data_IF_299199076759
#
_entry.id   IF_299199076759
#
_cell.length_a   1.000
_cell.length_b   1.000
_cell.length_c   1.000
_cell.angle_alpha   90.00
_cell.angle_beta   90.00
_cell.angle_gamma   90.00
#
_symmetry.space_group_name_H-M   'P 1'
#
loop_
_entity.id
_entity.type
_entity.pdbx_description
1 polymer ?
#
# COMPACT_ATOMS: atom_id res chain seq x y z
N UNK A 1 9.09 17.20 -17.72
CA UNK A 1 8.23 16.21 -17.22
C UNK A 1 7.32 17.46 -15.72
N UNK A 2 6.79 18.38 -15.83
CA UNK A 2 6.33 19.23 -14.96
C UNK A 2 6.07 18.96 -13.89
N UNK A 3 6.56 18.97 -12.62
CA UNK A 3 6.05 18.37 -11.08
C UNK A 3 4.77 19.38 -11.10
N UNK A 4 4.03 18.53 -11.35
CA UNK A 4 2.46 19.36 -10.85
C UNK A 4 1.77 18.37 -10.14
N UNK A 5 0.36 18.78 -9.89
CA UNK A 5 -0.27 17.52 -9.28
C UNK A 5 -0.22 16.03 -9.03
N UNK A 6 0.16 15.67 -10.65
CA UNK A 6 0.24 13.86 -11.18
C UNK A 6 1.49 13.45 -10.22
N UNK A 7 2.37 14.36 -9.64
CA UNK A 7 3.88 13.89 -9.14
C UNK A 7 3.40 13.79 -7.81
N UNK A 8 2.82 14.69 -6.90
CA UNK A 8 1.93 14.96 -5.63
C UNK A 8 1.47 14.28 -5.19
N UNK A 9 0.40 13.60 -6.26
CA UNK A 9 -0.52 12.34 -5.77
C UNK A 9 -0.44 11.10 -6.03
N UNK A 10 0.98 10.64 -6.70
CA UNK A 10 1.66 9.67 -6.98
C UNK A 10 2.31 9.36 -6.10
N UNK A 11 2.88 10.20 -5.70
CA UNK A 11 4.58 9.93 -4.58
C UNK A 11 3.53 9.95 -2.86
N UNK A 12 2.32 10.73 -2.72
CA UNK A 12 1.80 10.87 -1.64
C UNK A 12 1.12 9.36 -1.78
N UNK A 13 0.07 8.91 -2.60
CA UNK A 13 -0.62 7.98 -2.01
C UNK A 13 0.36 6.64 -2.91
N UNK A 14 1.32 6.60 -3.20
CA UNK A 14 1.94 5.34 -3.05
C UNK A 14 2.74 4.78 -2.12
N UNK A 15 3.11 6.31 -1.19
CA UNK A 15 3.94 6.55 -0.11
C UNK A 15 3.17 5.67 1.21
N UNK A 16 2.25 6.52 1.08
CA UNK A 16 1.03 5.96 2.13
C UNK A 16 0.68 4.39 1.89
N UNK A 17 0.44 4.13 0.98
CA UNK A 17 -0.01 2.66 0.59
C UNK A 17 1.58 1.85 0.97
N UNK A 18 2.30 2.21 0.57
CA UNK A 18 3.70 1.69 0.63
C UNK A 18 4.06 1.35 2.03
N UNK A 19 3.64 2.46 3.13
CA UNK A 19 4.05 2.38 4.44
C UNK A 19 2.48 1.79 5.45
N UNK A 20 1.69 1.29 4.50
CA UNK A 20 0.37 0.90 4.99
C UNK A 20 0.69 -0.78 4.99
N UNK A 21 0.87 -0.87 3.67
CA UNK A 21 1.47 -2.64 3.54
C UNK A 21 2.64 -2.81 4.73
N UNK A 22 4.12 -2.04 4.35
CA UNK A 22 4.78 -2.05 5.50
C UNK A 22 3.78 -2.79 6.91
N UNK A 23 3.42 -1.86 7.27
CA UNK A 23 2.82 -1.93 8.90
C UNK A 23 2.12 -3.23 8.60
N UNK A 24 0.85 -3.69 8.35
CA UNK A 24 0.32 -4.41 8.23
C UNK A 24 0.80 -5.92 7.87
N UNK A 25 2.09 -5.92 7.05
CA UNK A 25 2.54 -6.81 7.23
C UNK A 25 4.11 -7.49 8.59
N UNK A 26 4.51 -6.25 8.99
CA UNK A 26 5.30 -6.26 10.36
C UNK A 26 4.43 -6.64 11.35
N UNK A 27 3.01 -6.26 11.21
CA UNK A 27 1.92 -7.15 12.32
C UNK A 27 1.96 -8.23 12.17
N UNK A 28 1.71 -8.60 10.81
CA UNK A 28 1.46 -10.08 10.25
C UNK A 28 2.47 -11.14 10.39
N UNK A 29 3.74 -10.56 10.25
CA UNK A 29 4.79 -11.18 11.07
C UNK A 29 5.06 -11.84 12.46
N UNK A 30 4.30 -10.66 13.23
CA UNK A 30 4.98 -10.42 14.66
C UNK A 30 3.91 -11.43 15.31
N UNK A 31 3.05 -11.26 14.88
CA UNK A 31 1.38 -11.96 14.91
C UNK A 31 1.53 -13.62 14.57
N UNK A 32 2.35 -14.02 13.90
CA UNK A 32 2.29 -14.99 13.04
C UNK A 32 3.35 -15.95 14.33
N UNK A 33 4.99 -15.22 14.61
CA UNK A 33 5.90 -15.68 15.08
C UNK A 33 5.87 -16.07 16.48
N UNK A 34 5.15 -15.28 17.16
CA UNK A 34 4.39 -14.94 18.26
C UNK A 34 3.65 -16.03 18.27
N UNK A 35 2.28 -16.45 17.71
CA UNK A 35 1.79 -17.20 17.69
C UNK A 35 2.33 -18.51 17.54
N UNK A 36 3.50 -19.24 16.45
CA UNK A 36 4.03 -20.42 16.43
C UNK A 36 4.66 -20.19 17.68
N UNK A 37 5.41 -19.61 18.14
CA UNK A 37 5.94 -19.93 19.91
C UNK A 37 5.21 -20.38 20.87
N UNK A 38 4.23 -19.53 21.15
CA UNK A 38 3.22 -19.63 22.18
C UNK A 38 2.45 -20.94 22.11
N UNK A 39 2.31 -21.68 20.59
CA UNK A 39 2.11 -22.82 20.47
C UNK A 39 2.80 -24.05 20.73
N UNK A 40 4.10 -24.19 20.69
CA UNK A 40 5.17 -24.95 20.69
C UNK A 40 5.20 -24.69 22.08
N UNK A 41 5.30 -24.08 22.83
CA UNK A 41 5.39 -23.80 24.46
C UNK A 41 3.85 -24.22 24.74
N UNK A 42 2.82 -23.89 24.42
CA UNK A 42 1.59 -24.75 25.07
C UNK A 42 1.31 -26.13 25.19
N UNK A 43 2.32 -26.44 23.95
CA UNK A 43 2.26 -28.05 23.91
C UNK A 43 3.11 -28.99 24.96
N UNK A 44 4.35 -27.78 24.68
CA UNK A 44 4.95 -28.35 25.98
C UNK A 44 4.91 -28.41 27.17
N UNK A 45 4.10 -27.27 27.58
CA UNK A 45 2.94 -27.29 29.01
C UNK A 45 1.95 -28.46 29.15
N UNK A 46 1.36 -28.99 28.48
CA UNK A 46 0.34 -30.25 28.16
C UNK A 46 1.11 -31.69 28.47
N UNK A 47 2.24 -31.36 27.82
CA UNK A 47 3.31 -32.66 28.01
C UNK A 47 3.82 -33.02 29.45
N UNK A 48 4.18 -32.00 29.49
CA UNK A 48 4.52 -31.72 31.29
C UNK A 48 3.10 -32.00 32.25
N UNK A 49 2.35 -31.57 32.20
CA UNK A 49 1.33 -31.65 33.04
C UNK A 49 0.83 -33.35 32.95
N UNK A 50 0.89 -34.17 31.77
CA UNK A 50 0.72 -35.69 31.26
C UNK A 50 2.22 -36.45 31.82
N UNK A 51 2.93 -36.04 32.23
CA UNK A 51 4.32 -36.39 32.54
C UNK A 51 4.25 -36.31 34.17
N UNK A 52 3.68 -35.21 34.50
CA UNK A 52 3.16 -35.23 36.19
C UNK A 52 2.23 -35.62 36.39
N UNK A 53 1.31 -36.15 35.99
CA UNK A 53 0.39 -36.88 35.96
C UNK A 53 0.58 -38.58 36.54
N UNK A 54 1.32 -38.80 35.70
CA UNK A 54 1.79 -40.32 35.60
C UNK A 54 3.10 -40.39 36.50
N UNK A 55 3.96 -39.71 36.94
CA UNK A 55 4.74 -39.44 38.28
C UNK A 55 4.04 -39.53 39.23
N UNK A 56 2.73 -39.25 39.49
CA UNK A 56 2.11 -39.01 41.01
C UNK A 56 1.11 -40.02 40.54
N UNK A 57 1.31 -41.17 40.05
CA UNK A 57 0.82 -42.67 39.79
C UNK A 57 1.67 -43.51 40.13
N UNK A 58 2.95 -43.61 39.97
CA UNK A 58 3.80 -43.72 40.12
C UNK A 58 4.45 -43.53 41.49
N UNK A 59 4.28 -42.74 42.20
CA UNK A 59 5.17 -42.16 43.39
C UNK A 59 4.07 -42.75 44.42
N UNK A 60 2.70 -42.77 44.51
CA UNK A 60 1.47 -42.81 44.75
C UNK A 60 1.22 -41.67 45.80
N UNK A 61 0.16 -41.78 46.78
CA UNK A 61 -0.02 -40.73 47.60
C UNK A 61 0.66 -40.93 49.15
N UNK A 62 1.16 -41.98 49.35
CA UNK A 62 1.95 -42.29 50.48
C UNK A 62 3.36 -41.75 50.77
N UNK A 63 3.46 -40.59 51.36
CA UNK A 63 4.77 -39.73 51.96
C UNK A 63 5.60 -40.64 52.61
N UNK A 64 5.23 -42.33 52.37
CA UNK A 64 6.49 -43.02 52.41
C UNK A 64 7.14 -44.40 52.18
N UNK A 65 6.92 -44.34 50.38
CA UNK A 65 7.92 -44.81 49.68
C UNK A 65 9.42 -43.72 50.01
N UNK A 66 11.01 -44.33 50.67
CA UNK A 66 12.30 -43.62 50.36
C UNK A 66 12.34 -43.11 48.82
N UNK A 67 12.70 -41.93 49.54
CA UNK A 67 13.34 -40.59 48.63
C UNK A 67 14.38 -41.74 47.46
N UNK A 68 14.95 -42.32 48.03
CA UNK A 68 16.16 -43.29 46.90
C UNK A 68 15.29 -44.32 45.74
N UNK A 69 13.94 -44.70 46.22
CA UNK A 69 12.96 -45.44 45.58
C UNK A 69 12.84 -44.10 44.46
N UNK A 70 11.82 -43.31 44.82
CA UNK A 70 11.47 -41.66 43.58
C UNK A 70 12.70 -41.75 42.63
N UNK A 71 13.71 -41.19 43.55
CA UNK A 71 14.69 -41.32 42.37
C UNK A 71 14.89 -41.99 41.00
N UNK A 72 15.44 -43.41 41.72
CA UNK A 72 14.90 -44.25 40.85
C UNK A 72 13.94 -44.68 39.80
N UNK A 73 13.07 -44.91 40.16
CA UNK A 73 11.86 -44.74 39.32
C UNK A 73 11.38 -43.17 38.46
N UNK A 74 12.35 -41.76 38.68
CA UNK A 74 12.03 -40.60 38.22
C UNK A 74 13.52 -41.20 36.83
N UNK A 75 14.65 -41.84 36.65
CA UNK A 75 15.62 -42.18 36.11
C UNK A 75 15.05 -43.56 35.16
N UNK A 76 14.41 -44.30 35.28
CA UNK A 76 13.76 -45.08 34.81
C UNK A 76 12.90 -44.72 34.08
N UNK A 77 11.90 -43.66 34.49
CA UNK A 77 10.99 -42.93 33.85
C UNK A 77 11.59 -41.70 32.36
N UNK A 78 13.03 -41.13 32.65
CA UNK A 78 13.74 -40.69 32.01
C UNK A 78 14.07 -41.96 30.55
N UNK A 79 14.70 -42.85 30.91
CA UNK A 79 15.13 -44.07 30.47
C UNK A 79 13.83 -44.26 29.19
N UNK A 80 13.01 -44.46 29.68
CA UNK A 80 11.58 -45.02 28.91
C UNK A 80 10.54 -44.46 28.50
N UNK A 81 11.18 -43.22 28.01
CA UNK A 81 10.56 -41.81 27.48
C UNK A 81 10.06 -42.00 26.27
N UNK A 82 9.19 -42.19 25.84
CA UNK A 82 8.92 -42.99 24.17
C UNK A 82 8.65 -41.53 23.12
N UNK A 83 8.40 -40.16 23.78
CA UNK A 83 8.25 -38.83 22.47
C UNK A 83 10.07 -38.84 22.44
N UNK A 84 11.27 -39.56 22.44
CA UNK A 84 12.43 -38.86 22.24
C UNK A 84 12.78 -38.32 21.17
N UNK A 85 12.00 -38.71 19.84
CA UNK A 85 12.18 -38.25 18.80
C UNK A 85 11.78 -36.57 18.88
N UNK A 86 11.29 -36.21 19.57
CA UNK A 86 10.50 -34.70 19.57
C UNK A 86 10.87 -34.31 20.47
N UNK A 87 11.48 -34.60 21.65
CA UNK A 87 11.16 -34.44 22.91
C UNK A 87 13.00 -34.86 23.77
N UNK A 88 13.89 -34.00 24.23
CA UNK A 88 14.51 -34.61 25.00
C UNK A 88 14.60 -33.65 26.60
N UNK A 89 13.83 -35.20 27.57
CA UNK A 89 13.68 -34.72 28.72
C UNK A 89 14.65 -35.42 29.80
N UNK A 90 15.08 -34.22 30.86
CA UNK A 90 16.09 -34.00 31.42
C UNK A 90 15.54 -34.24 32.73
N UNK A 91 16.33 -34.31 33.88
CA UNK A 91 16.03 -34.18 34.90
C UNK A 91 17.20 -33.36 35.85
N UNK A 92 16.80 -32.52 36.46
CA UNK A 92 17.53 -31.51 37.26
C UNK A 92 17.59 -31.35 38.78
N UNK A 93 19.09 -31.35 39.41
CA UNK A 93 19.52 -30.68 40.70
C UNK A 93 19.09 -29.81 41.43
N UNK A 94 18.90 -29.33 42.35
CA UNK A 94 18.85 -27.70 42.91
C UNK A 94 19.47 -26.62 42.59
N UNK A 95 20.83 -27.07 41.78
CA UNK A 95 21.48 -25.91 41.19
C UNK A 95 21.33 -25.89 39.36
N UNK A 96 20.08 -26.85 39.04
CA UNK A 96 19.85 -26.35 37.17
C UNK A 96 20.68 -27.59 36.76
N UNK A 97 21.44 -28.29 37.00
CA UNK A 97 22.69 -29.01 36.57
C UNK A 97 21.63 -30.29 36.50
N UNK A 98 22.42 -31.50 34.85
CA UNK A 98 21.28 -32.51 34.36
C UNK A 98 21.87 -33.52 35.27
N UNK A 99 21.13 -34.87 35.77
CA UNK A 99 21.18 -35.62 36.36
C UNK A 99 20.89 -36.61 35.69
N UNK A 100 19.73 -36.91 34.84
CA UNK A 100 19.50 -37.75 33.88
C UNK A 100 19.13 -37.04 32.45
N UNK A 101 19.60 -37.69 31.22
CA UNK A 101 18.69 -37.64 30.16
C UNK A 101 18.46 -38.15 29.47
N UNK A 102 17.20 -38.20 28.72
CA UNK A 102 16.63 -39.30 28.07
C UNK A 102 17.58 -39.56 26.76
N UNK A 103 18.15 -38.90 26.06
CA UNK A 103 19.26 -39.02 25.22
C UNK A 103 20.25 -40.11 25.18
N UNK A 104 20.52 -40.17 26.74
CA UNK A 104 22.02 -40.67 26.79
C UNK A 104 23.14 -39.90 26.83
N UNK A 105 23.31 -38.72 26.04
CA UNK A 105 24.56 -38.00 26.26
C UNK A 105 24.43 -37.29 27.39
N UNK A 106 25.72 -36.77 27.61
CA UNK A 106 26.44 -35.98 28.81
C UNK A 106 25.81 -34.43 28.54
N UNK A 107 24.83 -34.13 29.02
CA UNK A 107 24.12 -32.99 28.72
C UNK A 107 25.22 -31.38 28.71
N UNK A 108 26.74 -31.31 28.78
CA UNK A 108 27.44 -30.80 28.63
C UNK A 108 27.31 -29.69 27.75
N UNK A 109 26.08 -29.65 26.80
CA UNK A 109 26.01 -28.13 25.56
C UNK A 109 25.12 -27.32 25.99
N UNK A 110 24.54 -27.77 27.06
CA UNK A 110 23.32 -27.13 27.31
C UNK A 110 23.39 -25.73 28.57
N UNK A 111 23.74 -25.23 28.83
CA UNK A 111 24.72 -24.36 29.80
C UNK A 111 23.61 -23.20 30.54
N UNK A 112 22.93 -23.11 30.18
CA UNK A 112 21.84 -21.99 30.31
C UNK A 112 20.59 -22.23 31.48
N UNK A 113 20.93 -21.94 32.72
CA UNK A 113 19.43 -22.36 33.52
C UNK A 113 18.73 -21.39 33.44
N UNK A 114 18.48 -20.42 32.58
CA UNK A 114 17.38 -19.39 32.32
C UNK A 114 16.10 -19.73 32.19
N UNK A 115 15.77 -21.08 32.26
CA UNK A 115 14.28 -21.95 31.93
C UNK A 115 14.37 -22.15 33.35
N UNK A 116 15.46 -22.34 34.20
CA UNK A 116 15.68 -23.36 35.52
C UNK A 116 15.51 -21.68 37.15
N UNK A 117 16.25 -21.11 36.26
CA UNK A 117 16.11 -19.99 37.43
C UNK A 117 14.25 -18.51 36.95
N UNK A 118 13.75 -18.77 35.87
CA UNK A 118 12.81 -18.47 35.66
C UNK A 118 11.51 -19.41 36.56
N UNK A 119 11.94 -20.54 36.42
CA UNK A 119 10.77 -21.27 37.22
C UNK A 119 11.39 -21.14 38.85
N UNK A 120 12.12 -20.77 39.17
CA UNK A 120 12.35 -20.53 40.66
C UNK A 120 11.70 -19.60 41.41
N UNK A 121 11.46 -18.15 40.20
CA UNK A 121 11.05 -16.78 40.16
C UNK A 121 9.33 -16.83 40.08
N UNK A 122 9.38 -18.07 39.18
CA UNK A 122 7.35 -18.05 39.15
C UNK A 122 6.47 -18.44 39.82
N UNK A 123 5.64 -18.09 40.29
CA UNK A 123 4.94 -18.71 41.65
C UNK A 123 4.28 -19.70 41.03
N UNK A 124 4.31 -20.32 39.59
CA UNK A 124 3.65 -21.38 39.01
C UNK A 124 4.85 -22.33 38.88
N UNK A 125 6.02 -22.58 39.59
CA UNK A 125 7.44 -22.94 39.16
C UNK A 125 7.78 -23.64 37.83
N UNK A 126 6.69 -22.91 36.56
CA UNK A 126 7.41 -23.20 35.59
C UNK A 126 8.16 -21.68 34.69
N UNK A 127 9.38 -22.30 33.95
CA UNK A 127 10.24 -21.65 33.50
C UNK A 127 10.33 -21.61 32.01
N UNK A 128 10.50 -20.96 30.80
CA UNK A 128 10.83 -21.31 29.50
C UNK A 128 12.12 -20.64 29.00
N UNK A 129 13.05 -21.46 28.17
CA UNK A 129 14.09 -20.50 27.70
C UNK A 129 14.15 -20.95 25.99
N UNK A 130 14.77 -19.96 25.28
CA UNK A 130 14.44 -20.38 24.30
C UNK A 130 16.18 -19.99 23.97
N UNK A 131 16.84 -20.71 23.35
CA UNK A 131 18.81 -20.76 23.09
C UNK A 131 19.16 -21.53 22.21
N UNK A 132 20.41 -21.25 21.82
CA UNK A 132 21.32 -21.87 20.61
C UNK A 132 22.35 -22.79 20.86
N UNK A 133 21.93 -24.28 20.75
CA UNK A 133 22.72 -25.06 20.55
C UNK A 133 24.30 -25.07 19.99
N UNK A 134 25.24 -25.39 20.85
CA UNK A 134 26.55 -25.58 19.83
C UNK A 134 26.39 -25.92 18.58
N UNK A 135 25.57 -26.80 18.10
CA UNK A 135 25.54 -27.05 16.36
C UNK A 135 24.37 -26.02 16.07
N UNK A 136 24.71 -24.60 16.88
CA UNK A 136 23.56 -23.33 16.45
C UNK A 136 22.10 -24.07 15.83
N UNK A 137 21.59 -25.01 16.21
CA UNK A 137 19.96 -25.43 16.20
C UNK A 137 19.14 -24.33 17.73
N UNK A 138 18.26 -24.13 17.24
CA UNK A 138 17.56 -23.22 17.95
C UNK A 138 16.50 -24.71 19.01
N UNK A 139 16.37 -24.21 20.02
CA UNK A 139 15.63 -25.41 21.19
C UNK A 139 14.58 -24.35 22.19
N UNK A 140 13.68 -25.03 22.25
CA UNK A 140 12.97 -24.38 23.79
C UNK A 140 13.13 -25.24 24.82
N UNK A 141 13.63 -24.83 25.54
CA UNK A 141 13.43 -25.65 27.44
C UNK A 141 12.14 -25.25 28.10
N UNK A 142 11.67 -26.00 28.33
CA UNK A 142 10.56 -25.88 29.91
C UNK A 142 10.96 -26.74 30.46
N UNK A 143 11.40 -25.68 31.60
CA UNK A 143 11.50 -26.16 33.03
C UNK A 143 10.27 -26.14 34.13
N UNK A 144 10.19 -27.23 34.52
CA UNK A 144 8.68 -27.85 35.75
C UNK A 144 9.71 -27.70 37.12
N UNK A 145 9.33 -27.22 38.19
CA UNK A 145 10.12 -27.57 39.62
C UNK A 145 9.25 -28.42 39.92
N UNK A 146 9.88 -29.66 40.64
CA UNK A 146 9.03 -30.56 41.44
C UNK A 146 9.44 -30.94 43.06
N UNK A 147 8.62 -30.12 43.25
CA UNK A 147 9.35 -29.80 45.47
C UNK A 147 8.49 -31.60 45.44
N UNK A 148 9.75 -31.69 45.92
CA UNK A 148 8.91 -33.11 47.02
C UNK A 148 9.30 -34.51 45.77
N UNK A 149 9.21 -34.69 45.21
CA UNK A 149 9.74 -35.33 43.86
C UNK A 149 10.88 -36.65 43.87
N UNK A 150 12.07 -35.68 44.52
CA UNK A 150 13.22 -36.92 45.26
C UNK A 150 14.19 -36.07 46.37
N UNK A 151 15.70 -36.50 46.88
CA UNK A 151 16.24 -35.61 47.27
C UNK A 151 17.46 -35.01 46.75
N UNK A 152 17.60 -35.99 45.73
CA UNK A 152 18.66 -36.08 44.44
C UNK A 152 17.81 -34.97 43.00
N UNK A 153 16.70 -34.37 43.09
CA UNK A 153 15.58 -33.86 41.49
C UNK A 153 14.87 -32.91 42.30
N UNK A 154 15.43 -31.70 42.38
CA UNK A 154 15.00 -30.42 41.84
C UNK A 154 13.79 -29.71 40.81
N UNK A 155 13.86 -30.54 39.11
CA UNK A 155 13.20 -29.95 38.49
C UNK A 155 12.98 -31.30 37.17
N UNK A 156 12.14 -31.06 36.64
CA UNK A 156 12.18 -31.79 35.39
C UNK A 156 12.56 -30.73 34.11
N UNK A 157 12.84 -30.93 33.16
CA UNK A 157 12.90 -29.83 31.70
C UNK A 157 12.65 -30.59 30.54
N UNK A 158 12.13 -30.21 29.83
CA UNK A 158 11.99 -30.56 28.53
C UNK A 158 12.31 -29.77 27.52
N UNK A 159 12.89 -30.30 26.59
CA UNK A 159 13.61 -29.81 25.09
C UNK A 159 12.82 -30.27 24.43
N UNK A 160 13.06 -29.26 23.02
CA UNK A 160 12.30 -29.52 21.93
C UNK A 160 13.34 -28.81 20.70
N UNK A 161 13.00 -29.27 19.15
CA UNK A 161 13.83 -28.36 18.40
C UNK A 161 12.83 -27.07 17.78
N UNK A 162 13.31 -26.21 17.48
CA UNK A 162 12.48 -24.88 16.70
C UNK A 162 13.03 -25.21 15.15
N UNK A 163 13.69 -25.96 14.78
CA UNK A 163 13.71 -26.24 13.52
C UNK A 163 12.79 -26.05 12.49
N UNK A 164 11.38 -26.86 12.71
CA UNK A 164 10.33 -27.50 11.74
C UNK A 164 9.72 -25.92 12.10
N UNK A 165 9.74 -25.38 13.00
CA UNK A 165 9.10 -23.66 13.33
C UNK A 165 9.85 -22.88 12.60
N UNK A 166 10.76 -22.47 12.27
CA UNK A 166 11.13 -21.94 11.63
C UNK A 166 11.44 -22.62 10.21
N UNK A 167 11.41 -23.20 9.45
CA UNK A 167 11.31 -23.93 8.66
C UNK A 167 9.52 -23.36 8.02
N UNK A 168 8.53 -23.58 8.47
CA UNK A 168 7.56 -23.05 8.96
C UNK A 168 7.40 -21.57 8.52
N UNK A 169 8.31 -20.83 9.37
CA UNK A 169 7.97 -19.32 9.72
C UNK A 169 8.98 -18.57 8.32
N UNK A 170 10.22 -19.57 7.90
CA UNK A 170 10.53 -19.15 6.20
C UNK A 170 10.02 -19.08 5.22
N UNK A 171 8.95 -20.07 5.33
CA UNK A 171 7.86 -20.39 4.30
C UNK A 171 6.87 -19.68 4.01
N UNK A 172 6.42 -18.96 5.59
CA UNK A 172 5.27 -18.29 5.40
C UNK A 172 5.60 -16.49 4.94
N UNK A 173 7.25 -16.10 5.72
CA UNK A 173 7.94 -14.76 5.28
C UNK A 173 8.15 -14.71 3.72
N UNK A 174 8.27 -15.99 3.03
CA UNK A 174 8.49 -16.19 1.46
C UNK A 174 6.92 -16.04 0.97
N UNK A 175 6.33 -16.85 1.17
CA UNK A 175 4.96 -16.69 0.74
C UNK A 175 4.53 -14.71 0.88
N UNK A 176 5.08 -14.41 2.12
CA UNK A 176 4.47 -13.16 2.47
C UNK A 176 5.03 -11.62 1.81
N UNK A 177 6.25 -12.01 1.54
CA UNK A 177 7.21 -11.30 0.92
C UNK A 177 6.42 -11.27 -1.28
N UNK A 178 6.07 -12.63 -1.54
CA UNK A 178 5.45 -12.67 -2.79
C UNK A 178 3.92 -11.67 -2.94
N UNK A 179 3.65 -12.07 -1.32
CA UNK A 179 2.05 -11.18 -1.98
C UNK A 179 2.33 -9.61 -1.70
N UNK A 180 3.25 -8.78 -0.53
CA UNK A 180 3.73 -7.73 -1.23
C UNK A 180 4.01 -7.53 -2.49
N UNK A 181 5.09 -8.22 -3.01
CA UNK A 181 5.79 -7.74 -4.11
C UNK A 181 4.26 -7.52 -5.30
N UNK A 182 3.34 -8.39 -5.27
CA UNK A 182 2.25 -8.82 -6.14
C UNK A 182 1.18 -7.12 -5.75
N UNK A 183 0.78 -6.89 -4.31
CA UNK A 183 0.21 -5.34 -4.26
C UNK A 183 0.91 -4.37 -4.46
N UNK A 184 2.02 -4.59 -4.38
CA UNK A 184 2.65 -2.78 -5.01
C UNK A 184 3.01 -2.65 -6.39
N UNK A 185 3.20 -4.26 -6.97
CA UNK A 185 3.24 -4.39 -8.50
C UNK A 185 1.59 -4.23 -8.92
N UNK A 186 0.54 -4.20 -8.54
CA UNK A 186 -0.34 -3.82 -9.00
C UNK A 186 -0.84 -2.80 -8.69
N UNK A 187 -0.22 -1.92 -7.33
CA UNK A 187 -0.82 -0.04 -7.08
C UNK A 187 -0.30 0.53 -8.21
N UNK A 188 1.14 0.18 -8.26
CA UNK A 188 2.12 1.04 -9.34
C UNK A 188 1.29 1.06 -11.13
N UNK A 189 0.76 -0.51 -11.24
CA UNK A 189 0.53 -0.43 -13.00
C UNK A 189 -0.80 0.47 -12.84
N UNK A 190 -1.90 -0.09 -11.74
CA UNK A 190 -2.80 1.06 -11.46
C UNK A 190 -2.69 2.22 -11.42
N UNK A 191 -2.01 2.49 -11.07
CA UNK A 191 -1.19 4.25 -10.36
C UNK A 191 -0.83 4.83 -12.53
N UNK A 192 -0.14 4.04 -12.73
CA UNK A 192 0.15 4.23 -14.00
C UNK A 192 -0.89 4.01 -15.36
N UNK A 193 -1.67 3.21 -15.36
CA UNK A 193 -3.03 3.40 -16.05
C UNK A 193 -3.97 4.58 -15.68
N UNK A 194 -3.92 4.57 -14.44
CA UNK A 194 -4.93 5.89 -14.24
C UNK A 194 -4.18 7.36 -14.46
N UNK A 195 -3.11 7.27 -14.50
CA UNK A 195 -2.25 8.72 -15.19
C UNK A 195 -2.34 8.92 -16.60
N UNK A 196 -2.49 7.78 -17.41
CA UNK A 196 -2.31 7.64 -18.87
C UNK A 196 -3.94 7.49 -19.47
N UNK A 197 -5.01 7.05 -18.21
CA UNK A 197 -6.29 7.32 -18.66
C UNK A 197 -6.88 8.38 -18.64
N UNK A 198 -6.28 9.24 -17.55
CA UNK A 198 -6.92 10.23 -16.96
C UNK A 198 -6.44 11.39 -17.34
N UNK A 199 -5.41 11.29 -16.31
CA UNK A 199 -4.52 12.35 -16.02
C UNK A 199 -3.78 13.24 -17.59
N UNK A 200 -3.39 12.46 -18.06
CA UNK A 200 -2.87 12.96 -19.55
C UNK A 200 -3.85 13.81 -20.59
N UNK A 201 -5.13 12.73 -20.39
CA UNK A 201 -6.11 13.45 -21.61
C UNK A 201 -6.50 14.76 -20.78
N UNK A 202 -7.12 14.94 -19.44
CA UNK A 202 -7.35 16.13 -18.80
C UNK A 202 -6.41 17.64 -19.07
N UNK A 203 -4.75 16.97 -18.45
CA UNK A 203 -3.86 17.67 -19.39
C UNK A 203 -4.00 18.57 -20.70
N UNK A 204 -4.21 17.31 -21.43
CA UNK A 204 -4.30 17.62 -22.84
C UNK A 204 -5.79 18.93 -22.96
N UNK A 205 -6.83 18.59 -22.60
CA UNK A 205 -8.34 19.16 -21.95
C UNK A 205 -7.70 20.92 -21.77
N UNK A 206 -7.28 20.90 -20.42
CA UNK A 206 -6.52 22.16 -19.77
C UNK A 206 -6.02 23.37 -20.75
N UNK A 207 -4.82 22.47 -21.61
CA UNK A 207 -4.09 23.40 -22.55
C UNK A 207 -4.98 23.88 -23.76
N UNK A 208 -5.87 22.60 -24.68
CA UNK A 208 -6.61 23.26 -25.41
C UNK A 208 -7.47 24.16 -25.56
N UNK A 209 -8.57 24.26 -24.26
CA UNK A 209 -9.15 25.39 -23.82
C UNK A 209 -8.08 26.43 -23.28
N UNK A 210 -7.03 26.71 -22.68
CA UNK A 210 -6.60 27.36 -22.89
C UNK A 210 -5.82 28.47 -24.06
N UNK A 211 -5.73 27.13 -25.16
CA UNK A 211 -5.03 27.61 -26.65
C UNK A 211 -6.95 28.61 -27.24
N UNK A 212 -8.01 28.16 -26.79
CA UNK A 212 -9.08 28.68 -27.43
C UNK A 212 -9.40 29.84 -26.76
N UNK A 213 -8.97 30.45 -25.51
CA UNK A 213 -9.18 30.92 -24.92
C UNK A 213 -8.30 32.15 -25.56
N UNK A 214 -6.89 32.21 -26.15
CA UNK A 214 -6.01 32.94 -26.76
C UNK A 214 -6.80 32.98 -28.30
N UNK A 215 -7.18 32.76 -28.56
CA UNK A 215 -8.13 32.49 -29.65
C UNK A 215 -7.66 31.53 -31.18
N UNK A 216 -7.09 30.70 -30.62
CA UNK A 216 -6.29 29.40 -31.12
C UNK A 216 -7.64 28.45 -31.70
N UNK A 217 -8.44 28.64 -32.31
CA UNK A 217 -9.66 28.02 -32.53
C UNK A 217 -9.37 26.87 -33.74
N UNK A 218 -8.55 27.07 -33.87
CA UNK A 218 -8.53 25.45 -35.20
C UNK A 218 -7.76 24.21 -34.47
N UNK A 219 -7.45 24.91 -33.11
CA UNK A 219 -6.75 23.28 -32.51
C UNK A 219 -8.37 22.35 -32.06
N UNK A 220 -7.80 20.91 -31.97
CA UNK A 220 -8.82 19.59 -31.88
C UNK A 220 -8.34 18.76 -31.14
N UNK A 221 -9.05 18.36 -29.93
CA UNK A 221 -8.82 17.11 -29.09
C UNK A 221 -8.94 16.07 -30.00
N UNK A 222 -8.00 15.03 -30.06
CA UNK A 222 -8.37 13.31 -30.77
C UNK A 222 -9.12 12.60 -29.53
N UNK A 223 -11.17 12.58 -30.11
CA UNK A 223 -12.09 11.75 -29.55
C UNK A 223 -11.87 10.23 -30.20
N UNK A 224 -11.44 9.37 -29.23
CA UNK A 224 -11.48 7.68 -29.47
C UNK A 224 -13.26 7.38 -30.10
N UNK A 225 -14.21 8.01 -30.07
CA UNK A 225 -15.33 7.57 -30.23
C UNK A 225 -16.71 6.85 -29.01
N UNK A 226 -15.77 6.35 -28.25
CA UNK A 226 -16.13 5.70 -26.83
C UNK A 226 -17.14 6.47 -26.12
N UNK A 227 -18.42 6.78 -26.34
CA UNK A 227 -19.25 7.58 -25.74
C UNK A 227 -19.84 6.90 -24.17
N UNK A 228 -18.94 6.15 -23.73
CA UNK A 228 -18.65 5.52 -22.16
C UNK A 228 -18.10 6.41 -21.71
N UNK A 229 -16.86 6.48 -21.99
CA UNK A 229 -15.75 7.41 -21.87
C UNK A 229 -16.10 9.07 -21.25
N UNK A 230 -16.22 9.35 -20.32
CA UNK A 230 -16.52 10.53 -19.77
C UNK A 230 -15.24 11.48 -20.14
N UNK A 231 -14.27 11.74 -20.18
CA UNK A 231 -13.29 11.82 -20.60
C UNK A 231 -12.97 12.53 -22.00
N UNK A 232 -13.63 11.54 -23.11
CA UNK A 232 -13.74 11.68 -24.23
C UNK A 232 -15.00 12.21 -24.91
N UNK A 233 -16.37 12.24 -24.42
CA UNK A 233 -17.01 13.33 -23.86
C UNK A 233 -16.94 14.52 -23.97
N UNK A 234 -15.94 14.89 -22.92
CA UNK A 234 -15.61 16.35 -21.94
C UNK A 234 -14.71 16.85 -23.52
N UNK A 235 -13.61 15.90 -24.24
CA UNK A 235 -12.80 16.27 -25.16
C UNK A 235 -13.97 16.77 -26.51
N UNK A 236 -15.12 16.12 -26.31
CA UNK A 236 -16.26 16.03 -27.49
C UNK A 236 -16.90 17.59 -27.49
N UNK A 237 -17.07 17.70 -26.19
CA UNK A 237 -17.52 19.16 -25.74
C UNK A 237 -16.99 20.27 -26.27
N UNK A 238 -15.61 20.12 -25.89
CA UNK A 238 -14.69 21.15 -26.18
C UNK A 238 -14.34 21.33 -27.08
N UNK A 239 -14.15 20.53 -28.43
CA UNK A 239 -14.18 20.03 -29.84
C UNK A 239 -15.62 21.49 -30.51
N UNK A 240 -16.70 20.99 -29.84
CA UNK A 240 -17.78 22.13 -30.14
C UNK A 240 -18.15 23.14 -30.00
N UNK A 241 -17.40 23.54 -28.60
CA UNK A 241 -17.22 24.81 -28.38
C UNK A 241 -16.01 25.83 -28.97
N UNK A 242 -15.14 25.08 -29.35
CA UNK A 242 -14.33 25.83 -30.49
C UNK A 242 -14.70 25.97 -31.80
N UNK A 243 -15.56 24.88 -32.28
CA UNK A 243 -16.05 25.33 -33.59
C UNK A 243 -17.18 26.09 -33.46
N UNK A 244 -17.94 26.26 -32.25
CA UNK A 244 -19.27 27.34 -32.49
C UNK A 244 -18.59 28.99 -32.24
N UNK A 245 -17.03 29.12 -31.63
CA UNK A 245 -16.82 30.30 -31.66
C UNK A 245 -15.73 30.25 -32.73
N UNK A 246 -15.26 29.23 -33.30
CA UNK A 246 -14.89 29.63 -35.03
C UNK A 246 -15.69 30.32 -36.18
N UNK A 247 -17.04 29.69 -35.78
CA UNK A 247 -18.51 29.95 -36.81
C UNK A 247 -18.47 31.63 -36.59
N UNK A 248 -18.74 32.00 -35.47
CA UNK A 248 -18.99 33.42 -34.66
C UNK A 248 -18.03 34.26 -34.80
N UNK A 249 -16.18 34.18 -34.82
CA UNK A 249 -15.70 34.65 -35.67
C UNK A 249 -15.53 35.35 -36.99
N UNK A 250 -15.62 33.80 -37.82
CA UNK A 250 -15.88 33.99 -39.36
C UNK A 250 -17.10 35.07 -39.38
N UNK A 251 -18.57 34.92 -38.82
CA UNK A 251 -19.15 35.54 -39.07
C UNK A 251 -19.17 37.46 -39.00
N UNK A 252 -18.54 37.34 -37.70
CA UNK A 252 -18.02 38.62 -37.84
C UNK A 252 -17.03 39.62 -38.96
N UNK A 253 -16.09 38.76 -39.10
CA UNK A 253 -15.04 39.01 -39.75
C UNK A 253 -16.23 39.36 -40.63
N UNK A 254 -16.89 38.48 -41.73
CA UNK A 254 -17.96 38.86 -43.15
C UNK A 254 -18.59 39.67 -42.64
N UNK A 255 -19.19 40.02 -41.34
CA UNK A 255 -19.83 41.24 -41.05
C UNK A 255 -19.28 42.58 -41.11
N UNK A 256 -17.74 42.52 -40.58
CA UNK A 256 -17.37 43.89 -40.15
C UNK A 256 -16.70 43.98 -41.95
N UNK A 257 -16.32 42.77 -42.81
CA UNK A 257 -15.72 43.42 -44.42
C UNK A 257 -16.61 44.07 -45.09
N UNK A 258 -18.06 43.63 -44.90
CA UNK A 258 -19.13 43.48 -45.58
C UNK A 258 -19.50 45.09 -45.15
N UNK A 259 -20.31 45.45 -43.69
CA UNK A 259 -20.02 46.90 -43.67
C UNK A 259 -19.28 47.55 -44.30
N UNK A 260 -18.34 47.17 -44.01
CA UNK A 260 -16.75 48.34 -44.97
C UNK A 260 -16.87 48.38 -46.03
N UNK A 261 -17.55 47.45 -46.79
CA UNK A 261 -17.37 48.03 -48.41
C UNK A 261 -19.26 48.66 -48.56
N UNK A 262 -19.78 48.39 -47.35
CA UNK A 262 -20.99 49.44 -47.82
C UNK A 262 -20.94 50.62 -47.45
N UNK A 263 -20.07 50.57 -46.67
CA UNK A 263 -19.81 52.36 -45.91
C UNK A 263 -18.77 52.71 -46.85
N UNK A 264 -17.69 52.02 -47.34
CA UNK A 264 -16.58 52.53 -48.59
C UNK A 264 -17.28 53.02 -49.74
N UNK A 265 -18.66 52.80 -50.26
CA UNK A 265 -18.59 53.21 -51.44
C UNK A 265 -19.77 55.01 -51.80
N UNK A 266 -20.34 55.16 -50.41
CA UNK A 266 -21.25 56.20 -50.37
C UNK A 266 -19.93 57.53 -49.85
N UNK A 267 -19.24 56.58 -48.98
CA UNK A 267 -17.87 58.17 -48.23
C UNK A 267 -17.28 57.80 -49.92
N UNK A 268 -16.83 57.34 -51.11
CA UNK A 268 -16.03 57.35 -51.87
C UNK A 268 -16.68 58.44 -53.07
N UNK A 269 -18.38 58.84 -53.42
CA UNK A 269 -19.43 59.15 -53.82
C UNK A 269 -18.77 60.76 -53.21
N UNK A 270 -19.85 60.66 -51.26
CA UNK A 270 -19.59 61.80 -50.76
C UNK A 270 -18.05 62.85 -50.72
N UNK A 271 -17.00 61.68 -51.06
CA UNK A 271 -15.41 62.71 -51.34
C UNK A 271 -15.29 63.04 -52.33
N UNK A 272 -15.99 62.65 -53.82
CA UNK A 272 -15.96 62.96 -55.17
C UNK A 272 -16.80 64.67 -55.39
N UNK A 273 -17.69 64.08 -54.57
CA UNK A 273 -18.68 65.22 -54.62
C UNK A 273 -18.05 66.65 -53.76
N UNK A 274 -17.41 66.64 -52.78
CA UNK A 274 -16.98 67.82 -51.65
C UNK A 274 -15.51 67.84 -53.01
N UNK A 275 -15.02 67.09 -53.64
CA UNK A 275 -13.82 67.35 -54.16
C UNK A 275 -14.24 68.11 -55.74
N UNK A 276 -15.35 67.74 -55.80
CA UNK A 276 -16.05 68.28 -57.17
C UNK A 276 -16.32 69.60 -57.08
N UNK A 277 -17.34 70.19 -55.88
CA UNK A 277 -17.52 71.22 -55.43
C UNK A 277 -16.06 72.33 -55.07
N UNK A 278 -14.90 71.82 -54.49
CA UNK A 278 -14.01 72.64 -54.14
C UNK A 278 -12.98 72.85 -55.20
N UNK A 279 -14.03 72.91 -56.38
CA UNK A 279 -13.13 72.77 -58.07
C UNK A 279 -14.16 74.31 -58.61
N UNK A 280 -15.41 74.07 -58.16
CA UNK A 280 -16.05 74.88 -58.60
C UNK A 280 -16.32 76.20 -58.17
N UNK A 281 -15.94 77.38 -58.80
CA UNK A 281 -15.45 78.65 -58.84
C UNK A 281 -17.05 79.64 -58.22
N UNK A 282 -17.54 78.91 -59.17
CA UNK A 282 -19.22 79.87 -58.85
C UNK A 282 -20.33 78.87 -58.57
N UNK A 283 -20.58 79.41 -56.85
CA UNK A 283 -21.74 79.23 -56.03
C UNK A 283 -23.05 78.87 -57.08
N UNK A 284 -23.49 79.86 -57.95
CA UNK A 284 -24.71 79.78 -58.78
C UNK A 284 -24.69 78.65 -60.32
N UNK A 285 -23.58 78.18 -60.09
CA UNK A 285 -23.85 76.89 -61.28
C UNK A 285 -24.43 75.87 -61.51
N UNK A 286 -25.38 75.64 -61.86
CA UNK A 286 -26.77 74.75 -62.38
C UNK A 286 -26.09 73.23 -61.85
N UNK A 287 -24.55 72.99 -61.86
CA UNK A 287 -23.98 71.98 -61.22
C UNK A 287 -23.80 71.76 -59.97
N UNK A 288 -23.28 73.39 -59.24
CA UNK A 288 -23.33 73.40 -57.80
C UNK A 288 -24.80 72.59 -57.37
N UNK A 289 -26.07 73.43 -57.82
CA UNK A 289 -27.41 72.87 -57.57
C UNK A 289 -27.91 71.62 -57.83
N UNK A 290 -27.20 70.89 -58.61
CA UNK A 290 -27.65 69.47 -59.07
C UNK A 290 -27.14 68.55 -58.13
N UNK A 291 -25.54 68.59 -57.58
CA UNK A 291 -24.85 67.71 -57.16
C UNK A 291 -25.42 68.28 -55.59
N UNK A 292 -25.91 68.92 -54.97
CA UNK A 292 -26.92 69.30 -53.48
C UNK A 292 -28.52 68.33 -53.61
N UNK A 293 -28.70 68.88 -55.10
CA UNK A 293 -30.14 67.79 -54.73
C UNK A 293 -29.46 66.62 -54.97
N UNK A 294 -28.73 65.89 -55.35
CA UNK A 294 -28.30 64.39 -55.75
C UNK A 294 -28.24 63.73 -54.05
N UNK A 295 -27.79 64.72 -53.31
CA UNK A 295 -27.97 63.67 -51.64
C UNK A 295 -28.66 64.03 -51.14
N UNK A 296 -30.02 64.04 -51.68
CA UNK A 296 -30.86 63.76 -50.82
C UNK A 296 -31.16 62.16 -50.73
N UNK A 297 -31.15 61.45 -49.82
CA UNK A 297 -31.56 60.13 -49.90
C UNK A 297 -32.80 59.87 -50.42
N UNK A 298 -32.69 58.99 -51.46
CA UNK A 298 -33.77 58.43 -52.06
C UNK A 298 -34.90 58.08 -50.85
N UNK A 299 -35.86 58.18 -50.59
CA UNK A 299 -36.94 57.53 -49.58
C UNK A 299 -36.92 56.00 -49.64
N UNK A 300 -36.22 55.03 -49.50
CA UNK A 300 -36.53 53.73 -49.67
C UNK A 300 -37.59 53.58 -48.94
N UNK A 301 -38.74 53.45 -49.75
CA UNK A 301 -40.05 52.85 -49.59
C UNK A 301 -39.75 51.10 -49.28
N UNK A 302 -39.60 51.04 -48.05
CA UNK A 302 -40.09 49.76 -47.32
C UNK A 302 -41.71 50.05 -46.86
N UNK A 303 -41.97 48.72 -47.70
CA UNK A 303 -43.05 47.93 -48.07
C UNK A 303 -43.20 46.83 -47.72
#
# INVERSE_FOLDING_TARGET
>A
MRSGITRRWLCGSLLMTVLLVLLVEGMFLYSCTRSYYNSVQQTMYRRFSSISGQLKMYTGDTAQKASASRSVALRRMVEQFSDKDKYEFMLLDSYGSVIASSSGTDAEGILTSADFEQAQETGDGMGVAIYRTDSSEMVMAVCCLVPYAAEDVAAMRLVTSLTLVQNQLKNVFLISIVVVITILGFTVASGLYFVRSIVVPLGQVERTAAGIARGELDVRLPVTGDERDEVDRLRGTINRMAEGLEETEKMKNEFISSVSHELRTPLTSIRGWVETLRTLDDPTDENYLSLIHISEPTRLQLI
#
